data_IF_707579760825
#
_entry.id   IF_707579760825
#
_cell.length_a   1.000
_cell.length_b   1.000
_cell.length_c   1.000
_cell.angle_alpha   90.00
_cell.angle_beta   90.00
_cell.angle_gamma   90.00
#
_symmetry.space_group_name_H-M   'P 1'
#
loop_
_entity.id
_entity.type
_entity.pdbx_description
1 polymer ?
#
# COMPACT_ATOMS: atom_id res chain seq x y z
N UNK A 1 -36.74 -5.17 -7.07
CA UNK A 1 -36.25 -3.57 -6.24
C UNK A 1 -35.28 -2.96 -7.01
N UNK A 2 -35.68 -1.54 -7.74
CA UNK A 2 -35.14 -0.63 -8.33
C UNK A 2 -33.40 -0.39 -7.90
N UNK A 3 -33.27 -1.00 -8.55
CA UNK A 3 -31.51 -0.15 -8.42
C UNK A 3 -31.23 1.18 -8.19
N UNK A 4 -31.58 1.99 -7.75
CA UNK A 4 -31.15 3.34 -7.33
C UNK A 4 -29.82 3.67 -7.82
N UNK A 5 -29.35 4.15 -9.26
CA UNK A 5 -28.75 4.19 -9.67
C UNK A 5 -27.10 5.26 -8.90
N UNK A 6 -27.31 5.49 -7.73
CA UNK A 6 -26.19 6.44 -7.38
C UNK A 6 -25.60 5.51 -6.28
N UNK A 7 -25.83 4.27 -5.76
CA UNK A 7 -24.93 3.97 -4.83
C UNK A 7 -23.68 3.70 -5.05
N UNK A 8 -23.27 3.40 -6.35
CA UNK A 8 -21.61 3.38 -6.60
C UNK A 8 -21.33 4.47 -7.86
N UNK A 9 -20.81 5.57 -7.89
CA UNK A 9 -20.07 6.16 -9.00
C UNK A 9 -18.61 6.13 -9.08
N UNK A 10 -18.62 5.66 -10.16
CA UNK A 10 -16.59 5.15 -10.45
C UNK A 10 -16.29 6.44 -11.84
N UNK A 11 -15.62 6.98 -11.15
CA UNK A 11 -14.26 7.68 -12.28
C UNK A 11 -13.10 7.28 -12.41
N UNK A 12 -12.40 7.14 -13.56
CA UNK A 12 -11.18 6.27 -14.00
C UNK A 12 -10.42 7.38 -14.86
N UNK A 13 -9.28 7.48 -14.81
CA UNK A 13 -8.40 8.42 -15.41
C UNK A 13 -7.21 7.52 -16.17
N UNK A 14 -6.77 7.51 -16.64
CA UNK A 14 -5.44 6.95 -17.13
C UNK A 14 -4.26 8.10 -17.10
N UNK A 15 -3.48 8.19 -16.55
CA UNK A 15 -2.23 8.96 -15.99
C UNK A 15 -0.80 8.54 -16.84
N UNK A 16 -0.02 9.48 -17.73
CA UNK A 16 0.58 8.70 -18.32
C UNK A 16 2.01 9.23 -17.39
N UNK A 17 2.86 8.51 -16.27
CA UNK A 17 3.90 9.13 -15.25
C UNK A 17 5.12 9.08 -16.70
N UNK A 18 6.17 10.22 -16.32
CA UNK A 18 7.10 10.35 -17.68
C UNK A 18 8.45 9.47 -16.71
N UNK A 19 8.98 8.57 -17.54
CA UNK A 19 10.29 8.04 -17.00
C UNK A 19 11.19 8.09 -18.23
N UNK A 20 12.61 8.47 -17.75
CA UNK A 20 13.80 7.98 -18.47
C UNK A 20 14.21 6.74 -18.18
N UNK A 21 14.60 5.92 -19.45
CA UNK A 21 15.61 4.85 -19.51
C UNK A 21 16.55 5.14 -20.48
N UNK A 22 17.82 5.10 -19.95
CA UNK A 22 19.06 4.71 -20.56
C UNK A 22 19.70 3.38 -20.38
N UNK A 23 20.68 2.99 -21.08
CA UNK A 23 21.76 2.00 -20.38
C UNK A 23 22.99 2.76 -21.09
N UNK A 24 23.53 2.13 -20.20
CA UNK A 24 25.12 2.69 -19.27
C UNK A 24 26.31 1.44 -19.86
N UNK A 25 27.49 1.85 -20.00
CA UNK A 25 28.46 0.68 -20.01
C UNK A 25 29.33 2.02 -18.67
N UNK A 26 30.25 0.95 -17.96
CA UNK A 26 31.28 2.02 -17.20
C UNK A 26 32.62 1.13 -17.59
N UNK A 27 33.63 1.86 -17.55
CA UNK A 27 34.97 1.45 -17.52
C UNK A 27 36.20 2.20 -17.03
N UNK A 28 36.59 1.94 -16.05
CA UNK A 28 36.88 2.82 -14.93
C UNK A 28 38.64 2.15 -13.89
N UNK A 29 39.82 2.25 -14.44
CA UNK A 29 40.66 2.08 -13.58
C UNK A 29 40.96 2.42 -12.11
N UNK A 30 41.59 2.25 -11.24
CA UNK A 30 41.78 2.46 -10.48
C UNK A 30 43.08 2.57 -10.01
N UNK A 31 44.46 3.51 -10.64
CA UNK A 31 45.60 3.20 -10.35
C UNK A 31 46.17 3.85 -9.31
N UNK A 32 47.64 3.42 -8.68
CA UNK A 32 48.31 4.09 -7.27
C UNK A 32 50.11 3.86 -8.06
N UNK A 33 51.15 4.49 -6.96
CA UNK A 33 51.99 3.86 -7.43
C UNK A 33 52.63 2.27 -7.36
N UNK A 34 51.62 1.58 -6.96
CA UNK A 34 52.15 0.31 -6.73
C UNK A 34 51.30 -0.31 -8.10
N UNK A 35 50.17 0.26 -8.57
CA UNK A 35 50.08 -0.16 -10.13
C UNK A 35 48.49 0.05 -9.55
N UNK A 36 47.46 -0.88 -10.37
CA UNK A 36 45.81 -0.84 -10.40
C UNK A 36 45.29 -1.67 -9.78
N UNK A 37 44.60 -1.07 -8.59
CA UNK A 37 43.83 -1.58 -6.96
C UNK A 37 42.94 -2.22 -7.10
N UNK A 38 41.78 -1.37 -8.27
CA UNK A 38 40.93 -1.73 -8.65
C UNK A 38 40.39 -1.00 -10.14
N UNK A 39 39.30 -2.15 -10.68
CA UNK A 39 38.77 -1.97 -11.94
C UNK A 39 37.25 -1.95 -12.71
N UNK A 40 36.54 -1.01 -12.58
CA UNK A 40 35.18 -1.12 -12.64
C UNK A 40 35.03 -1.48 -14.23
N UNK A 41 34.14 -2.84 -14.34
CA UNK A 41 33.97 -2.82 -16.15
C UNK A 41 32.47 -3.29 -16.09
N UNK A 42 31.35 -2.40 -16.65
CA UNK A 42 30.17 -3.08 -16.63
C UNK A 42 29.86 -2.49 -18.01
N UNK A 43 28.62 -3.76 -18.59
CA UNK A 43 28.59 -3.63 -20.09
C UNK A 43 26.78 -3.70 -20.16
N UNK A 44 25.92 -2.89 -20.72
CA UNK A 44 24.46 -2.96 -20.64
C UNK A 44 23.96 -3.00 -19.55
N UNK A 45 24.56 -2.00 -18.80
CA UNK A 45 23.42 -1.83 -17.62
C UNK A 45 22.09 -1.00 -17.75
N UNK A 46 21.19 -0.88 -16.61
CA UNK A 46 20.10 -0.51 -17.16
C UNK A 46 19.53 1.03 -15.76
N UNK A 47 19.75 2.13 -16.34
CA UNK A 47 19.00 2.97 -15.36
C UNK A 47 17.86 3.42 -15.86
N UNK A 48 17.04 3.66 -14.61
CA UNK A 48 15.56 4.04 -14.62
C UNK A 48 15.18 5.22 -14.44
N UNK A 49 15.16 6.41 -14.17
CA UNK A 49 14.94 7.82 -13.96
C UNK A 49 13.36 8.24 -13.98
N UNK A 50 12.73 9.19 -12.90
CA UNK A 50 11.54 9.95 -12.62
C UNK A 50 11.86 10.98 -13.43
N UNK A 51 10.58 11.01 -14.31
CA UNK A 51 10.65 12.43 -15.26
C UNK A 51 10.06 13.05 -14.16
N UNK A 52 9.49 13.80 -13.14
CA UNK A 52 9.14 15.15 -12.29
C UNK A 52 9.75 14.85 -11.13
N UNK A 53 10.30 13.84 -10.72
CA UNK A 53 11.06 13.88 -9.58
C UNK A 53 12.51 13.47 -9.68
N UNK A 54 13.99 14.31 -9.25
CA UNK A 54 14.99 14.02 -9.32
C UNK A 54 15.02 12.36 -8.09
N UNK A 55 15.82 11.43 -8.88
CA UNK A 55 16.38 10.20 -8.48
C UNK A 55 15.61 8.93 -9.22
N UNK A 56 15.94 8.15 -9.51
CA UNK A 56 14.97 6.59 -10.04
C UNK A 56 13.79 6.10 -9.33
N UNK A 57 13.14 5.74 -10.10
CA UNK A 57 12.28 5.05 -10.11
C UNK A 57 12.26 3.84 -8.83
N UNK A 58 11.25 3.91 -8.22
CA UNK A 58 10.96 2.93 -7.32
C UNK A 58 10.99 1.27 -8.33
N UNK A 59 12.09 0.47 -6.95
CA UNK A 59 12.54 -0.67 -7.26
C UNK A 59 11.58 -1.38 -7.76
N UNK A 60 10.03 -1.30 -7.09
CA UNK A 60 8.62 -2.44 -7.42
C UNK A 60 8.49 -2.37 -8.80
N UNK A 61 8.21 -0.69 -9.28
CA UNK A 61 7.83 0.18 -10.21
C UNK A 61 8.81 -0.50 -11.06
N UNK A 62 10.01 -0.64 -11.00
CA UNK A 62 10.97 -0.70 -12.36
C UNK A 62 10.80 -2.48 -12.29
N UNK A 63 11.04 -3.20 -11.58
CA UNK A 63 10.34 -4.99 -11.31
C UNK A 63 8.84 -5.35 -12.19
N UNK A 64 8.28 -4.61 -12.05
CA UNK A 64 6.82 -4.23 -12.69
C UNK A 64 6.88 -3.97 -14.36
N UNK A 65 7.71 -3.37 -14.47
CA UNK A 65 7.33 -2.76 -15.78
C UNK A 65 8.66 -3.52 -16.77
N UNK A 66 9.33 -4.07 -16.34
CA UNK A 66 11.11 -4.13 -16.89
C UNK A 66 11.48 -4.72 -16.21
N UNK A 67 11.45 -5.81 -15.48
CA UNK A 67 11.65 -7.47 -14.59
C UNK A 67 11.72 -8.10 -15.42
N UNK A 68 10.94 -7.99 -16.78
CA UNK A 68 11.24 -9.05 -18.04
C UNK A 68 12.55 -8.66 -18.93
N UNK A 69 12.54 -7.71 -18.98
CA UNK A 69 13.57 -6.92 -19.92
C UNK A 69 12.54 -5.31 -19.90
N UNK A 70 13.36 -4.98 -21.63
CA UNK A 70 12.56 -3.88 -21.68
C UNK A 70 11.12 -4.09 -22.40
N UNK A 71 10.36 -3.88 -22.55
CA UNK A 71 9.33 -3.64 -23.23
C UNK A 71 9.00 -2.92 -24.33
N UNK A 72 8.20 -3.36 -25.70
CA UNK A 72 7.98 -2.72 -26.29
C UNK A 72 7.19 -1.53 -26.49
N UNK A 73 8.04 -0.18 -27.03
CA UNK A 73 7.57 0.84 -27.18
C UNK A 73 5.97 0.85 -27.75
N UNK A 74 5.12 1.84 -27.28
CA UNK A 74 3.60 1.77 -27.81
C UNK A 74 3.74 3.19 -28.12
N UNK A 75 3.84 3.67 -29.41
CA UNK A 75 2.85 5.52 -29.67
C UNK A 75 1.55 5.49 -28.94
N UNK A 76 2.08 7.02 -28.13
CA UNK A 76 0.64 7.49 -26.80
C UNK A 76 -0.37 7.79 -27.65
N UNK A 77 -1.78 7.45 -28.61
CA UNK A 77 -2.72 8.56 -29.05
C UNK A 77 -3.40 9.43 -27.89
N UNK A 78 -3.05 10.67 -28.77
CA UNK A 78 -4.23 12.03 -27.47
C UNK A 78 -5.61 11.19 -27.56
N UNK A 79 -6.17 11.57 -26.05
CA UNK A 79 -7.30 10.82 -25.74
C UNK A 79 -7.97 12.11 -24.53
N UNK A 80 -8.98 12.60 -24.48
CA UNK A 80 -9.53 13.09 -23.50
C UNK A 80 -9.38 12.38 -22.46
N UNK A 81 -9.33 11.12 -21.70
CA UNK A 81 -9.37 10.84 -20.59
C UNK A 81 -8.28 10.34 -20.61
N UNK A 82 -7.24 10.48 -21.09
CA UNK A 82 -6.14 10.52 -20.55
C UNK A 82 -4.65 11.90 -20.55
N UNK A 83 -4.76 11.94 -19.50
CA UNK A 83 -3.44 12.70 -18.62
C UNK A 83 -2.02 12.20 -19.01
N UNK A 84 -1.10 12.93 -19.93
CA UNK A 84 0.01 12.82 -19.81
C UNK A 84 0.82 14.01 -19.34
N UNK A 85 1.41 13.08 -18.21
CA UNK A 85 2.13 14.27 -17.30
C UNK A 85 3.90 15.03 -17.70
N UNK A 86 3.65 16.11 -18.29
CA UNK A 86 5.01 16.68 -18.80
C UNK A 86 6.62 16.11 -18.10
N UNK A 87 7.59 16.03 -18.64
CA UNK A 87 8.97 15.95 -18.12
C UNK A 87 8.97 17.12 -17.76
N UNK A 88 9.72 17.02 -16.71
CA UNK A 88 10.65 18.82 -15.88
C UNK A 88 11.83 18.86 -15.87
N UNK A 89 12.02 17.95 -16.95
CA UNK A 89 13.94 18.05 -16.69
C UNK A 89 14.05 17.68 -18.31
N UNK A 90 15.19 18.53 -18.85
CA UNK A 90 16.09 18.39 -20.30
C UNK A 90 16.56 17.30 -20.07
N UNK A 91 17.38 16.67 -21.44
CA UNK A 91 17.80 15.39 -21.62
C UNK A 91 19.07 15.83 -20.91
N UNK A 92 19.52 16.80 -21.02
CA UNK A 92 21.17 16.83 -20.47
C UNK A 92 20.89 16.92 -18.56
N UNK A 93 19.69 17.74 -17.73
CA UNK A 93 19.67 17.57 -16.79
C UNK A 93 19.68 16.16 -16.20
N UNK A 94 19.03 15.10 -16.86
CA UNK A 94 18.49 14.04 -16.43
C UNK A 94 20.02 12.93 -16.48
N UNK A 95 20.62 13.27 -17.70
CA UNK A 95 22.17 12.71 -18.04
C UNK A 95 22.74 12.72 -16.69
N UNK A 96 22.93 14.55 -16.62
CA UNK A 96 23.73 14.64 -15.13
C UNK A 96 23.35 14.19 -14.26
N UNK A 97 22.19 13.76 -13.64
CA UNK A 97 21.65 12.63 -12.55
C UNK A 97 21.91 11.61 -12.78
N UNK A 98 21.64 11.04 -14.19
CA UNK A 98 22.15 9.83 -14.06
C UNK A 98 23.62 9.38 -14.24
N UNK A 99 25.06 10.26 -14.26
CA UNK A 99 25.91 9.97 -14.02
C UNK A 99 26.25 10.30 -12.66
N UNK A 100 26.01 11.33 -11.91
CA UNK A 100 25.78 10.92 -10.37
C UNK A 100 25.35 9.97 -9.74
N UNK A 101 24.25 9.21 -10.19
CA UNK A 101 23.93 8.31 -9.53
C UNK A 101 25.05 7.03 -9.55
N UNK A 102 25.27 7.13 -11.24
CA UNK A 102 26.24 5.81 -11.34
C UNK A 102 27.38 6.10 -10.78
N UNK A 103 28.23 7.05 -10.52
CA UNK A 103 29.13 7.31 -10.24
C UNK A 103 29.01 6.76 -8.39
N UNK A 104 28.18 7.04 -8.37
CA UNK A 104 28.14 7.07 -6.53
C UNK A 104 27.61 5.52 -6.25
N UNK A 105 26.62 4.81 -6.83
CA UNK A 105 26.35 3.41 -6.59
C UNK A 105 27.28 2.54 -7.26
N UNK A 106 28.46 2.72 -7.78
CA UNK A 106 29.58 2.42 -8.20
C UNK A 106 31.07 2.84 -7.53
N UNK A 107 30.90 3.56 -6.44
CA UNK A 107 31.82 3.69 -5.55
C UNK A 107 32.20 2.68 -4.37
N UNK A 108 33.65 2.57 -4.23
CA UNK A 108 34.11 1.42 -3.81
C UNK A 108 35.53 2.05 -2.88
N UNK A 109 35.36 1.49 -1.17
CA UNK A 109 36.60 1.90 -0.62
C UNK A 109 37.57 0.78 -0.58
N UNK A 110 38.62 0.59 -1.50
CA UNK A 110 39.32 -0.67 -1.49
C UNK A 110 40.70 -0.41 -0.60
N UNK A 111 41.17 -1.66 0.02
CA UNK A 111 42.38 -1.52 0.59
C UNK A 111 43.56 -2.08 -0.15
N UNK A 112 44.72 -1.92 0.00
CA UNK A 112 45.97 -2.48 -0.62
C UNK A 112 47.74 -1.98 0.19
N UNK A 113 48.33 -2.55 0.10
CA UNK A 113 49.52 -2.40 0.62
C UNK A 113 50.34 -1.76 -0.43
N UNK A 114 51.34 -0.71 -0.31
CA UNK A 114 52.50 0.24 -0.83
C UNK A 114 53.52 -0.71 -0.32
N UNK A 115 54.71 -0.04 -1.40
CA UNK A 115 55.89 -1.12 -1.39
C UNK A 115 56.23 -0.74 -0.09
N UNK A 116 56.63 0.07 1.24
CA UNK A 116 56.73 -0.06 2.04
C UNK A 116 56.03 -1.45 2.84
N UNK A 117 55.04 -2.02 2.41
CA UNK A 117 54.25 -2.74 3.51
C UNK A 117 53.39 -2.55 4.35
N UNK A 118 52.91 -1.15 4.45
CA UNK A 118 52.07 -0.42 5.28
C UNK A 118 50.29 0.01 4.15
N UNK A 119 49.02 -0.90 5.30
CA UNK A 119 47.79 -0.82 4.55
C UNK A 119 47.66 0.31 4.06
N UNK A 120 46.94 0.75 2.65
CA UNK A 120 46.22 2.16 2.38
C UNK A 120 44.63 1.77 2.01
N UNK A 121 44.01 2.74 1.88
CA UNK A 121 42.65 2.86 1.64
C UNK A 121 42.49 4.14 0.20
N UNK A 122 42.20 3.38 -0.83
CA UNK A 122 41.50 4.18 -1.86
C UNK A 122 39.86 4.15 -1.90
N UNK A 123 39.34 5.64 -2.07
CA UNK A 123 38.31 5.61 -2.46
C UNK A 123 38.01 4.90 -3.78
N UNK A 124 37.29 4.44 -4.77
CA UNK A 124 37.24 4.79 -5.99
C UNK A 124 36.48 4.56 -6.63
N UNK A 125 35.72 6.01 -7.11
CA UNK A 125 34.69 6.18 -7.75
C UNK A 125 34.92 6.71 -9.11
N UNK A 126 34.06 6.02 -10.13
CA UNK A 126 34.09 6.32 -11.49
C UNK A 126 34.26 7.96 -11.41
N UNK A 127 34.63 8.40 -12.89
CA UNK A 127 34.69 9.52 -13.20
C UNK A 127 33.48 9.97 -14.30
N UNK A 128 33.00 10.46 -14.52
CA UNK A 128 31.39 10.52 -15.57
C UNK A 128 32.32 10.79 -17.15
N UNK A 129 33.55 10.49 -17.38
CA UNK A 129 34.22 10.32 -18.74
C UNK A 129 34.51 8.50 -19.03
N UNK A 130 34.25 7.99 -18.26
CA UNK A 130 34.94 6.46 -17.98
C UNK A 130 33.33 5.45 -17.81
N UNK A 131 32.22 6.68 -18.15
CA UNK A 131 31.18 5.94 -18.22
C UNK A 131 30.37 6.72 -19.66
N UNK A 132 29.78 5.50 -20.53
CA UNK A 132 29.59 5.76 -21.72
C UNK A 132 27.86 5.69 -21.73
N UNK A 133 27.20 6.36 -21.45
CA UNK A 133 25.29 6.50 -22.05
C UNK A 133 24.94 6.30 -23.30
N UNK A 134 24.16 5.37 -23.44
CA UNK A 134 23.40 4.35 -24.32
C UNK A 134 21.95 4.39 -24.44
N UNK A 135 21.22 4.31 -25.51
CA UNK A 135 19.68 4.34 -26.05
C UNK A 135 18.80 5.38 -24.79
N UNK A 136 19.10 6.36 -25.10
CA UNK A 136 18.28 7.36 -23.97
C UNK A 136 16.93 7.17 -24.50
N UNK A 137 15.83 7.13 -23.64
CA UNK A 137 14.34 6.81 -24.09
C UNK A 137 13.71 7.83 -23.17
N UNK A 138 13.05 8.66 -23.41
CA UNK A 138 11.77 9.65 -23.15
C UNK A 138 10.17 8.28 -22.83
N UNK A 139 9.89 7.49 -22.08
CA UNK A 139 8.98 6.84 -22.18
C UNK A 139 8.14 7.24 -21.04
N UNK A 140 6.63 6.58 -20.81
CA UNK A 140 5.40 7.10 -19.91
C UNK A 140 4.99 5.62 -19.62
N UNK A 141 5.29 5.57 -17.96
CA UNK A 141 4.27 4.30 -17.23
C UNK A 141 3.19 4.87 -17.16
N UNK A 142 2.32 3.57 -17.77
CA UNK A 142 0.54 4.08 -17.73
C UNK A 142 0.47 3.94 -16.26
N UNK A 143 -0.56 4.70 -15.64
CA UNK A 143 -1.26 4.59 -13.89
C UNK A 143 -2.27 4.88 -14.30
N UNK A 144 -2.88 4.11 -13.74
CA UNK A 144 -5.13 3.95 -13.76
C UNK A 144 -4.91 4.58 -12.29
N UNK A 145 -6.40 5.81 -12.06
CA UNK A 145 -6.32 6.83 -10.77
C UNK A 145 -7.73 6.32 -10.80
N UNK A 146 -8.34 5.31 -9.87
CA UNK A 146 -9.79 5.55 -9.73
C UNK A 146 -10.63 6.41 -9.08
N UNK A 147 -11.70 6.95 -8.93
CA UNK A 147 -12.01 7.83 -7.76
C UNK A 147 -13.63 6.84 -7.93
N UNK A 148 -13.50 6.23 -6.38
CA UNK A 148 -14.79 5.25 -6.35
C UNK A 148 -15.67 5.98 -5.22
N UNK A 149 -16.96 6.37 -5.80
CA UNK A 149 -17.77 6.63 -4.32
C UNK A 149 -18.76 5.56 -3.97
N UNK A 150 -18.58 5.28 -2.58
CA UNK A 150 -19.36 4.33 -2.49
C UNK A 150 -20.52 4.95 -1.75
N UNK A 151 -22.14 5.26 -1.78
CA UNK A 151 -22.61 6.03 -0.94
C UNK A 151 -22.32 7.65 -0.55
N UNK A 152 -21.44 7.74 0.65
CA UNK A 152 -21.10 9.19 1.02
C UNK A 152 -19.64 8.91 1.30
N UNK A 153 -18.96 7.78 0.75
CA UNK A 153 -17.46 7.42 1.31
C UNK A 153 -16.69 7.80 -0.24
N UNK A 154 -15.94 8.19 -0.67
CA UNK A 154 -14.89 8.37 -1.43
C UNK A 154 -13.70 7.58 -1.22
N UNK A 155 -13.69 6.65 -2.33
CA UNK A 155 -12.14 5.59 -2.28
C UNK A 155 -11.42 6.14 -3.23
N UNK A 156 -9.97 6.29 -3.30
CA UNK A 156 -8.59 6.26 -4.41
C UNK A 156 -8.47 4.85 -4.20
N UNK A 157 -8.05 4.62 -5.91
CA UNK A 157 -7.26 3.21 -6.30
C UNK A 157 -6.51 4.32 -7.18
N UNK A 158 -4.79 3.75 -7.24
CA UNK A 158 -4.03 3.91 -7.53
C UNK A 158 -3.19 3.30 -8.56
N UNK A 159 -2.79 2.79 -9.57
CA UNK A 159 -2.55 1.33 -10.26
C UNK A 159 -1.69 1.64 -11.23
N UNK A 160 -0.69 0.99 -11.33
CA UNK A 160 0.24 0.72 -12.72
C UNK A 160 -0.48 -0.67 -13.36
N UNK A 161 -0.69 -0.40 -14.45
CA UNK A 161 -1.40 -1.65 -15.24
C UNK A 161 0.26 -1.80 -16.55
N UNK A 162 0.99 -3.04 -16.02
CA UNK A 162 1.34 -3.39 -17.68
C UNK A 162 0.77 -4.35 -18.47
N UNK A 163 0.58 -5.24 -19.33
CA UNK A 163 -0.29 -6.58 -20.35
C UNK A 163 -0.30 -7.72 -19.51
N UNK A 164 0.28 -7.54 -18.84
CA UNK A 164 0.00 -9.24 -17.62
C UNK A 164 -0.47 -9.38 -16.18
N UNK A 165 0.15 -7.98 -15.58
CA UNK A 165 -0.44 -7.75 -13.98
C UNK A 165 -0.80 -6.43 -13.96
N UNK A 166 -1.12 -5.98 -12.89
CA UNK A 166 -1.15 -4.50 -11.85
C UNK A 166 -0.50 -4.27 -10.74
N UNK A 167 -0.13 -3.37 -10.56
CA UNK A 167 0.67 -2.79 -9.15
C UNK A 167 -0.14 -1.91 -8.27
N UNK A 168 -0.65 -2.18 -7.64
CA UNK A 168 -1.08 -1.06 -6.68
C UNK A 168 -0.71 -0.16 -6.01
N UNK A 169 -0.42 0.77 -6.18
CA UNK A 169 0.20 1.91 -5.27
C UNK A 169 -0.19 2.45 -4.32
N UNK A 170 -1.72 2.52 -4.58
CA UNK A 170 -2.51 2.88 -3.33
C UNK A 170 -4.20 1.89 -3.58
N UNK A 171 -3.85 1.32 -2.78
CA UNK A 171 -5.83 0.57 -2.66
C UNK A 171 -6.48 0.78 -1.65
N UNK A 172 -6.97 2.36 -1.80
CA UNK A 172 -8.36 2.19 0.18
C UNK A 172 -9.27 1.08 -0.66
N UNK A 173 -9.90 0.41 -1.12
CA UNK A 173 -10.64 -0.42 -0.72
C UNK A 173 -10.40 -1.66 -0.54
N UNK A 174 -8.93 -1.92 0.08
CA UNK A 174 -8.16 -3.00 0.83
C UNK A 174 -8.12 -2.32 1.92
N UNK A 175 -8.55 -1.35 2.22
CA UNK A 175 -8.24 -0.43 3.83
C UNK A 175 -9.40 -0.64 4.40
N UNK A 176 -9.35 -0.86 5.66
CA UNK A 176 -10.44 -0.66 6.48
C UNK A 176 -10.48 1.10 6.42
N UNK A 177 -11.39 1.81 6.24
CA UNK A 177 -11.71 3.35 6.50
C UNK A 177 -11.46 4.17 7.94
N UNK A 178 -11.48 3.16 8.55
CA UNK A 178 -11.40 3.67 10.46
C UNK A 178 -10.00 3.97 10.85
N UNK A 179 -9.24 2.82 10.83
CA UNK A 179 -7.38 2.88 10.84
C UNK A 179 -6.78 2.90 10.19
N UNK A 180 -7.28 2.58 8.51
CA UNK A 180 -6.59 2.88 7.72
C UNK A 180 -5.39 1.73 7.03
N UNK A 181 -5.55 0.76 7.79
CA UNK A 181 -4.59 -0.54 7.76
C UNK A 181 -4.88 -2.08 7.00
N UNK A 182 -4.34 -2.19 5.95
CA UNK A 182 -4.80 -3.04 4.78
C UNK A 182 -5.62 -4.53 5.75
N UNK A 183 -5.84 -5.08 4.78
CA UNK A 183 -6.62 -6.49 5.20
C UNK A 183 -5.72 -7.22 5.39
N UNK A 184 -4.31 -7.37 4.83
CA UNK A 184 -3.53 -8.40 5.08
C UNK A 184 -3.42 -8.19 6.54
N UNK A 185 -2.87 -7.07 6.99
CA UNK A 185 -2.43 -7.16 8.66
C UNK A 185 -3.31 -7.31 9.40
N UNK A 186 -4.36 -7.55 9.17
CA UNK A 186 -5.52 -8.50 9.90
C UNK A 186 -6.00 -9.61 9.70
N UNK A 187 -5.62 -10.48 8.72
CA UNK A 187 -5.65 -11.73 8.20
C UNK A 187 -7.67 -11.88 8.39
N UNK A 188 -8.21 -10.72 8.11
CA UNK A 188 -9.93 -10.79 7.83
C UNK A 188 -10.03 -10.29 6.83
N UNK A 189 -10.90 -10.48 6.84
CA UNK A 189 -12.00 -10.27 5.14
C UNK A 189 -12.35 -8.75 6.34
N UNK A 190 -12.67 -7.61 4.88
CA UNK A 190 -12.89 -6.52 4.64
C UNK A 190 -14.33 -6.43 4.95
N UNK A 191 -15.49 -5.47 5.37
CA UNK A 191 -16.74 -5.83 5.38
C UNK A 191 -16.97 -4.45 5.43
N UNK A 192 -18.32 -4.42 4.84
CA UNK A 192 -19.11 -3.27 4.25
C UNK A 192 -20.44 -2.67 4.70
N UNK A 193 -20.58 -1.48 5.36
CA UNK A 193 -21.45 -0.35 6.17
C UNK A 193 -22.28 -0.26 4.87
N UNK A 194 -23.33 -0.86 4.81
CA UNK A 194 -24.70 -1.04 4.10
C UNK A 194 -25.36 0.74 4.04
N UNK A 195 -24.83 1.13 5.33
CA UNK A 195 -25.46 2.54 5.49
C UNK A 195 -24.72 3.78 4.83
N UNK A 196 -23.41 3.79 5.05
CA UNK A 196 -22.76 4.85 4.57
C UNK A 196 -21.63 4.92 3.79
N UNK A 197 -21.72 3.13 3.58
CA UNK A 197 -20.49 2.85 2.31
C UNK A 197 -19.52 2.69 2.97
N UNK A 198 -18.65 2.72 3.84
CA UNK A 198 -17.43 1.96 4.81
C UNK A 198 -17.36 1.00 4.58
N UNK A 199 -16.00 0.93 4.14
CA UNK A 199 -15.07 -0.31 4.11
C UNK A 199 -14.06 -0.60 5.56
N UNK A 200 -14.59 -1.68 6.50
CA UNK A 200 -14.16 -1.90 7.38
C UNK A 200 -13.70 -3.24 7.97
N UNK A 201 -12.52 -3.52 8.88
CA UNK A 201 -12.18 -4.52 9.49
C UNK A 201 -13.26 -5.19 10.33
N UNK A 202 -12.54 -6.52 10.96
CA UNK A 202 -13.51 -6.76 11.86
C UNK A 202 -13.41 -6.46 13.08
N UNK A 203 -12.50 -5.36 13.83
CA UNK A 203 -12.37 -4.60 14.94
C UNK A 203 -13.49 -3.45 14.78
N UNK A 204 -13.73 -2.92 13.56
CA UNK A 204 -14.35 -1.23 13.46
C UNK A 204 -15.77 -1.77 12.64
N UNK A 205 -16.03 -2.93 12.44
CA UNK A 205 -17.48 -3.33 11.72
C UNK A 205 -18.43 -3.81 13.63
N UNK A 206 -19.69 -3.59 13.34
CA UNK A 206 -20.37 -4.46 14.03
C UNK A 206 -21.58 -4.92 13.29
N UNK A 207 -21.99 -6.03 14.15
CA UNK A 207 -23.34 -6.57 13.30
C UNK A 207 -24.46 -6.15 14.24
N UNK A 208 -25.22 -6.28 13.28
CA UNK A 208 -26.99 -5.97 13.66
C UNK A 208 -26.71 -7.60 14.34
N UNK A 209 -28.06 -6.91 15.75
CA UNK A 209 -28.16 -8.00 16.52
C UNK A 209 -29.52 -8.93 16.06
N UNK A 210 -30.65 -8.69 15.19
CA UNK A 210 -31.31 -9.68 14.39
C UNK A 210 -30.91 -10.36 13.30
N UNK A 211 -30.39 -9.48 12.49
CA UNK A 211 -29.85 -10.32 11.08
C UNK A 211 -28.07 -10.36 10.99
N UNK A 212 -27.53 -10.03 11.58
CA UNK A 212 -25.97 -10.01 11.40
C UNK A 212 -25.12 -9.23 10.55
N UNK A 213 -26.38 -8.35 9.74
CA UNK A 213 -25.44 -7.42 8.96
C UNK A 213 -24.41 -6.35 9.19
N UNK A 214 -23.38 -6.16 8.88
CA UNK A 214 -22.27 -5.45 9.10
C UNK A 214 -22.81 -4.00 9.21
N UNK A 215 -22.69 -2.95 9.82
CA UNK A 215 -22.52 -1.91 10.24
C UNK A 215 -21.09 -0.79 10.94
N UNK A 216 -20.84 0.19 10.76
CA UNK A 216 -19.95 0.77 11.06
C UNK A 216 -20.36 1.57 12.38
N UNK A 217 -19.33 1.49 13.71
CA UNK A 217 -19.85 2.34 14.95
C UNK A 217 -20.50 3.74 15.06
N UNK A 218 -20.39 4.10 13.61
CA UNK A 218 -20.77 5.53 13.09
C UNK A 218 -22.40 5.80 13.27
N UNK A 219 -22.70 4.21 12.17
CA UNK A 219 -24.20 4.40 11.82
C UNK A 219 -24.88 3.71 12.68
N UNK A 220 -24.62 2.93 13.55
CA UNK A 220 -25.00 1.89 14.44
C UNK A 220 -25.93 2.56 15.59
N UNK A 221 -27.28 2.04 15.40
CA UNK A 221 -28.16 2.56 16.96
C UNK A 221 -27.62 1.16 17.87
N UNK A 222 -27.58 2.30 19.20
CA UNK A 222 -26.67 1.12 20.63
C UNK A 222 -28.38 0.73 20.82
N UNK A 223 -28.62 -0.29 21.67
CA UNK A 223 -29.14 -0.67 23.20
C UNK A 223 -28.45 -1.11 23.90
N UNK A 224 -27.90 -0.41 25.64
CA UNK A 224 -27.07 -1.32 26.80
C UNK A 224 -28.07 -2.30 27.13
N UNK A 225 -27.95 -3.39 27.30
CA UNK A 225 -28.58 -4.29 28.44
C UNK A 225 -28.46 -4.24 29.81
N UNK A 226 -27.70 -5.40 30.51
CA UNK A 226 -27.58 -4.92 31.43
C UNK A 226 -26.27 -4.66 31.75
N UNK A 227 -24.96 -4.93 30.96
CA UNK A 227 -23.49 -4.80 30.57
C UNK A 227 -23.31 -4.71 29.19
N UNK A 228 -23.91 -5.91 28.40
CA UNK A 228 -22.88 -5.38 27.27
C UNK A 228 -24.12 -4.65 26.18
N UNK A 229 -23.62 -3.81 25.17
CA UNK A 229 -24.07 -2.68 24.15
C UNK A 229 -24.34 -4.08 23.04
N UNK A 230 -25.88 -3.84 22.65
CA UNK A 230 -26.08 -4.76 21.52
C UNK A 230 -26.01 -3.52 19.73
N UNK A 231 -25.62 -3.54 18.86
CA UNK A 231 -25.87 -2.72 18.25
C UNK A 231 -26.93 -3.14 16.71
N UNK A 232 -27.14 -2.00 16.10
CA UNK A 232 -28.25 -2.30 15.10
C UNK A 232 -28.18 -0.98 13.63
N UNK A 233 -28.02 -1.86 12.51
CA UNK A 233 -28.20 -1.10 11.50
C UNK A 233 -29.27 -0.15 11.31
N UNK A 234 -30.77 -0.03 12.02
CA UNK A 234 -31.66 0.68 11.68
C UNK A 234 -32.31 0.51 13.40
N UNK A 235 -33.46 2.13 13.25
CA UNK A 235 -33.98 2.12 14.06
C UNK A 235 -35.11 1.53 15.03
N UNK A 236 -35.79 0.71 13.23
CA UNK A 236 -36.50 -0.12 13.03
C UNK A 236 -35.78 -1.58 14.17
N UNK A 237 -35.22 -2.29 13.44
CA UNK A 237 -34.69 -3.12 14.39
C UNK A 237 -34.01 -3.31 15.46
N UNK A 238 -33.55 -1.64 16.33
CA UNK A 238 -33.20 -1.33 17.49
C UNK A 238 -34.72 -1.84 18.50
N UNK A 239 -35.59 -1.00 17.68
CA UNK A 239 -37.25 -1.10 17.90
C UNK A 239 -37.74 -2.21 18.42
N UNK A 240 -37.64 -3.12 17.13
CA UNK A 240 -38.33 -4.52 17.15
C UNK A 240 -37.60 -5.56 18.83
N UNK A 241 -36.38 -5.10 18.44
CA UNK A 241 -35.80 -5.82 19.49
C UNK A 241 -35.79 -5.33 20.79
N UNK A 242 -36.24 -3.85 21.22
CA UNK A 242 -36.61 -3.67 22.68
C UNK A 242 -37.97 -3.79 23.40
N UNK A 243 -38.80 -3.81 22.11
CA UNK A 243 -40.42 -4.33 22.70
C UNK A 243 -40.19 -5.96 22.91
N UNK A 244 -39.34 -6.80 22.07
CA UNK A 244 -38.99 -8.24 22.76
C UNK A 244 -38.06 -8.25 23.54
N UNK A 245 -37.21 -7.82 24.43
CA UNK A 245 -36.62 -7.63 25.22
C UNK A 245 -37.48 -7.17 26.67
N UNK A 246 -38.18 -6.26 26.47
CA UNK A 246 -38.98 -5.40 27.96
C UNK A 246 -40.03 -6.49 27.76
N UNK A 247 -40.37 -7.47 27.22
CA UNK A 247 -41.58 -8.46 27.59
C UNK A 247 -40.87 -9.58 27.90
N UNK A 248 -39.02 -9.80 28.17
CA UNK A 248 -38.72 -10.97 28.72
C UNK A 248 -39.16 -10.83 30.41
N UNK A 249 -38.57 -11.70 30.88
CA UNK A 249 -38.65 -12.18 32.45
C UNK A 249 -36.55 -11.62 32.80
N UNK A 250 -36.83 -11.50 33.97
CA UNK A 250 -35.21 -11.49 34.36
C UNK A 250 -34.32 -12.25 34.13
N UNK A 251 -34.41 -13.60 34.52
CA UNK A 251 -33.66 -14.89 34.00
C UNK A 251 -33.22 -14.76 32.49
N UNK A 252 -34.03 -13.98 31.93
CA UNK A 252 -33.81 -14.47 30.07
C UNK A 252 -33.03 -13.15 29.81
N UNK A 253 -33.63 -11.46 30.29
CA UNK A 253 -32.59 -10.80 30.05
C UNK A 253 -31.16 -10.70 30.79
N UNK A 254 -31.07 -11.99 31.65
CA UNK A 254 -29.58 -11.92 32.23
C UNK A 254 -29.42 -13.27 31.13
N UNK A 255 -29.44 -13.89 30.67
CA UNK A 255 -28.90 -14.82 29.93
C UNK A 255 -28.46 -14.35 28.81
N UNK A 256 -29.38 -13.63 27.96
CA UNK A 256 -29.29 -12.53 26.80
C UNK A 256 -27.97 -11.81 26.58
N UNK A 257 -27.80 -11.28 27.85
CA UNK A 257 -26.86 -10.45 28.42
C UNK A 257 -25.25 -11.30 28.47
N UNK A 258 -24.44 -11.41 27.38
CA UNK A 258 -23.20 -12.57 27.81
C UNK A 258 -22.30 -12.36 28.67
N UNK A 259 -22.15 -10.93 28.71
CA UNK A 259 -21.52 -10.20 29.71
C UNK A 259 -21.77 -10.71 31.10
N UNK A 260 -23.04 -10.51 31.16
CA UNK A 260 -23.25 -10.59 32.98
C UNK A 260 -23.24 -12.07 33.27
N UNK A 261 -23.81 -12.92 32.20
CA UNK A 261 -23.92 -14.57 32.41
C UNK A 261 -22.81 -14.87 32.60
N UNK A 262 -21.81 -14.93 31.72
CA UNK A 262 -20.70 -15.39 31.36
C UNK A 262 -19.82 -14.96 32.93
N UNK A 263 -19.54 -13.49 32.70
CA UNK A 263 -18.91 -12.64 34.21
C UNK A 263 -19.69 -13.65 35.74
N UNK A 264 -20.81 -13.70 35.61
CA UNK A 264 -21.19 -14.46 37.15
C UNK A 264 -20.94 -15.87 37.27
N UNK A 265 -20.66 -16.84 36.38
CA UNK A 265 -20.40 -18.13 36.01
C UNK A 265 -18.97 -17.96 36.62
N UNK A 266 -17.98 -17.25 36.01
CA UNK A 266 -16.73 -17.29 36.07
C UNK A 266 -16.36 -16.98 37.41
N UNK A 267 -17.28 -15.90 38.20
CA UNK A 267 -17.09 -15.65 39.74
C UNK A 267 -17.34 -16.57 40.60
N UNK A 268 -18.70 -17.30 40.28
CA UNK A 268 -18.85 -18.37 41.14
C UNK A 268 -17.91 -19.48 41.33
N UNK A 269 -17.35 -20.08 39.69
CA UNK A 269 -16.71 -20.61 39.63
C UNK A 269 -15.20 -20.75 40.64
N UNK A 270 -14.95 -19.42 40.85
CA UNK A 270 -13.65 -19.31 41.24
C UNK A 270 -13.79 -18.82 42.98
N UNK A 271 -14.67 -18.62 43.53
CA UNK A 271 -15.58 -18.76 45.10
C UNK A 271 -15.20 -20.48 45.14
N UNK A 272 -16.41 -21.18 44.28
CA UNK A 272 -15.49 -22.65 44.47
C UNK A 272 -14.98 -23.15 44.54
N UNK A 273 -13.55 -22.79 43.49
CA UNK A 273 -12.40 -23.52 43.39
C UNK A 273 -11.88 -22.90 44.90
N UNK A 274 -11.58 -21.51 45.51
CA UNK A 274 -11.00 -20.87 46.36
C UNK A 274 -12.07 -21.85 47.86
N UNK A 275 -12.85 -21.67 48.06
CA UNK A 275 -13.89 -23.35 49.02
C UNK A 275 -13.13 -23.95 49.17
N UNK A 276 -13.05 -24.67 48.07
CA UNK A 276 -12.71 -26.58 47.96
C UNK A 276 -11.16 -26.46 48.10
N UNK A 277 -10.98 -25.49 48.07
CA UNK A 277 -8.90 -25.26 47.92
C UNK A 277 -8.60 -24.89 49.37
N UNK A 278 -9.15 -24.56 50.81
CA UNK A 278 -9.52 -24.37 51.50
C UNK A 278 -10.03 -25.20 52.48
N UNK A 279 -10.44 -26.39 52.26
CA UNK A 279 -10.84 -27.24 53.24
C UNK A 279 -9.82 -28.93 52.72
#
# INVERSE_FOLDING_TARGET
>A
IGHKDDLLKFESKTIFHPCYYMRYNIDSEFCTSVGCVNTIQKQNEEIFLDGIKVGKINETLKEHFFGKGFPNIIQLKKDKNKKIMPFEFTEKDIEDVAFEIIMDENTENVKYYGKNNVGYTKTCKPNARDIELKDTKAIYLPKIVNQIKIKDQNYLQEVYSNKHNLLYDKDELNQCKTCKRNSTIFNSHLYFCKNCGRILCSYHKRLDAIDRTSVCLRCAFKKKLLLQTKFFISKKNKNQYSKKYEEMNFLRKFYEDKIAFWGTVSLISLILIVVFSSL
#
